data_IF_214284784263
#
_entry.id   IF_214284784263
#
_cell.length_a   1.000
_cell.length_b   1.000
_cell.length_c   1.000
_cell.angle_alpha   90.00
_cell.angle_beta   90.00
_cell.angle_gamma   90.00
#
_symmetry.space_group_name_H-M   'P 1'
#
loop_
_entity.id
_entity.type
_entity.pdbx_description
1 polymer ?
#
# COMPACT_ATOMS: atom_id res chain seq x y z
N UNK A 1 -18.04 5.03 59.29
CA UNK A 1 -18.05 6.92 58.62
C UNK A 1 -18.79 6.69 57.15
N UNK A 2 -20.14 7.21 57.17
CA UNK A 2 -21.02 6.80 55.93
C UNK A 2 -20.79 8.13 55.45
N UNK A 3 -20.04 7.88 53.81
CA UNK A 3 -20.20 9.41 52.41
C UNK A 3 -20.98 8.94 51.91
N UNK A 4 -22.05 9.86 51.87
CA UNK A 4 -23.53 10.23 50.71
C UNK A 4 -22.47 11.47 50.31
N UNK A 5 -22.82 11.45 48.91
CA UNK A 5 -22.83 12.53 47.66
C UNK A 5 -22.07 11.97 46.45
N UNK A 6 -22.27 12.40 45.16
CA UNK A 6 -23.22 13.05 44.49
C UNK A 6 -23.65 12.55 42.99
N UNK A 7 -24.85 12.56 42.72
CA UNK A 7 -25.03 12.04 41.56
C UNK A 7 -25.09 13.14 40.77
N UNK A 8 -24.34 13.77 39.44
CA UNK A 8 -24.98 14.70 38.78
C UNK A 8 -25.17 13.81 37.14
N UNK A 9 -26.36 13.99 37.06
CA UNK A 9 -26.71 13.53 35.63
C UNK A 9 -27.08 14.92 34.67
N UNK A 10 -26.12 15.00 33.79
CA UNK A 10 -26.35 16.50 32.67
C UNK A 10 -26.62 15.18 31.22
N UNK A 11 -28.25 15.66 31.64
CA UNK A 11 -28.96 15.28 30.14
C UNK A 11 -28.18 16.94 29.40
N UNK A 12 -27.63 16.05 27.92
CA UNK A 12 -27.91 16.78 26.73
C UNK A 12 -29.23 16.78 25.49
N UNK A 13 -29.99 17.15 25.86
CA UNK A 13 -31.04 16.98 24.52
C UNK A 13 -30.39 17.80 23.29
N UNK A 14 -29.88 17.41 21.98
CA UNK A 14 -30.04 17.99 20.24
C UNK A 14 -31.24 17.24 19.82
N UNK A 15 -32.15 18.02 19.58
CA UNK A 15 -33.04 18.32 18.53
C UNK A 15 -32.68 18.20 17.20
N UNK A 16 -32.58 17.21 16.26
CA UNK A 16 -32.30 18.10 14.95
C UNK A 16 -33.39 16.96 14.05
N UNK A 17 -34.78 17.37 13.70
CA UNK A 17 -35.62 17.14 12.83
C UNK A 17 -34.73 17.82 11.44
N UNK A 18 -34.58 16.70 10.19
CA UNK A 18 -34.80 16.92 9.41
C UNK A 18 -35.54 15.94 8.34
N UNK A 19 -35.85 16.76 7.53
CA UNK A 19 -37.20 15.58 7.01
C UNK A 19 -37.33 15.56 4.93
N UNK A 20 -37.71 14.68 4.71
CA UNK A 20 -38.11 14.75 3.31
C UNK A 20 -37.20 14.00 2.51
N UNK A 21 -37.56 13.02 1.14
CA UNK A 21 -38.76 13.19 0.26
C UNK A 21 -38.10 11.64 -0.46
N UNK A 22 -39.33 10.49 -0.67
CA UNK A 22 -40.09 9.94 -1.80
C UNK A 22 -38.43 9.83 -3.16
N UNK A 23 -38.25 8.09 -3.18
CA UNK A 23 -38.01 8.13 -4.54
C UNK A 23 -38.49 6.20 -5.24
N UNK A 24 -39.58 5.92 -5.35
CA UNK A 24 -39.76 4.88 -6.54
C UNK A 24 -38.99 4.01 -6.69
N UNK A 25 -39.45 2.38 -6.03
CA UNK A 25 -39.45 1.74 -7.53
C UNK A 25 -38.68 1.18 -8.28
N UNK A 26 -38.39 -0.02 -8.26
CA UNK A 26 -37.93 -1.29 -9.05
C UNK A 26 -37.89 -1.82 -8.76
N UNK A 27 -38.75 -2.97 -9.52
CA UNK A 27 -38.94 -5.15 -9.71
C UNK A 27 -38.00 -5.18 -9.76
N UNK A 28 -37.55 -6.45 -8.81
CA UNK A 28 -36.49 -7.45 -9.44
C UNK A 28 -37.27 -8.15 -10.89
N UNK A 29 -36.34 -7.96 -12.14
CA UNK A 29 -37.22 -8.39 -13.39
C UNK A 29 -35.75 -10.15 -13.68
N UNK A 30 -36.72 -11.62 -13.16
CA UNK A 30 -35.88 -12.22 -13.47
C UNK A 30 -35.56 -12.91 -15.01
N UNK A 31 -34.75 -12.36 -15.35
CA UNK A 31 -34.35 -13.01 -16.94
C UNK A 31 -33.73 -14.44 -16.87
N UNK A 32 -34.71 -15.55 -17.19
CA UNK A 32 -34.16 -16.69 -17.46
C UNK A 32 -33.62 -16.96 -18.94
N UNK A 33 -32.67 -17.14 -19.15
CA UNK A 33 -31.88 -18.02 -20.67
C UNK A 33 -31.58 -17.83 -21.79
N UNK A 34 -31.29 -18.06 -22.63
CA UNK A 34 -31.21 -18.44 -23.79
C UNK A 34 -29.93 -18.98 -24.80
N UNK A 35 -29.82 -20.52 -24.64
CA UNK A 35 -28.58 -21.19 -25.42
C UNK A 35 -28.77 -20.79 -26.76
N UNK A 36 -27.25 -20.64 -27.26
CA UNK A 36 -27.31 -20.57 -28.98
C UNK A 36 -26.12 -21.02 -29.07
N UNK A 37 -25.96 -22.31 -29.67
CA UNK A 37 -24.78 -23.23 -30.48
C UNK A 37 -24.42 -22.44 -31.77
N UNK A 38 -23.29 -22.69 -32.11
CA UNK A 38 -22.86 -22.43 -33.35
C UNK A 38 -21.80 -22.59 -33.89
N UNK A 39 -21.42 -23.59 -34.75
CA UNK A 39 -20.28 -24.57 -34.98
C UNK A 39 -18.94 -23.35 -35.56
N UNK A 40 -17.25 -24.30 -35.63
CA UNK A 40 -16.45 -23.69 -35.44
C UNK A 40 -15.84 -23.14 -37.20
N UNK A 41 -15.05 -22.35 -37.13
CA UNK A 41 -14.19 -21.90 -38.58
C UNK A 41 -12.79 -22.33 -38.80
N UNK A 42 -13.00 -22.62 -39.93
CA UNK A 42 -11.26 -23.35 -39.67
C UNK A 42 -10.28 -22.88 -41.04
N UNK A 43 -9.25 -22.84 -40.89
CA UNK A 43 -7.48 -22.30 -41.86
C UNK A 43 -7.55 -20.81 -41.73
N UNK A 44 -6.07 -20.75 -41.63
CA UNK A 44 -5.02 -21.04 -42.27
C UNK A 44 -3.35 -20.97 -41.30
N UNK A 45 -2.75 -22.21 -41.83
CA UNK A 45 -1.20 -21.74 -41.69
C UNK A 45 -0.19 -21.31 -42.68
N UNK A 46 0.55 -20.48 -42.13
CA UNK A 46 1.43 -19.72 -42.55
C UNK A 46 2.59 -20.41 -42.39
N UNK A 47 3.45 -21.23 -42.92
CA UNK A 47 4.74 -21.73 -42.81
C UNK A 47 5.92 -20.93 -43.75
N UNK A 48 6.70 -19.89 -42.96
CA UNK A 48 7.60 -19.03 -43.42
C UNK A 48 8.90 -19.58 -42.94
N UNK A 49 9.87 -20.00 -44.38
CA UNK A 49 11.14 -20.47 -44.19
C UNK A 49 12.03 -19.52 -43.87
N UNK A 50 12.36 -19.75 -42.99
CA UNK A 50 13.65 -19.56 -42.34
C UNK A 50 14.99 -19.40 -43.15
N UNK A 51 15.70 -19.02 -43.93
CA UNK A 51 16.85 -19.09 -44.39
C UNK A 51 18.44 -19.02 -43.67
N UNK A 52 18.99 -19.85 -43.50
CA UNK A 52 20.40 -19.86 -42.91
C UNK A 52 21.16 -18.85 -43.22
N UNK A 53 21.72 -18.06 -43.14
CA UNK A 53 23.31 -16.93 -43.79
C UNK A 53 23.72 -17.23 -42.47
N UNK A 54 25.49 -17.22 -42.83
CA UNK A 54 26.46 -17.00 -41.96
C UNK A 54 26.57 -15.48 -41.89
N UNK A 55 26.76 -15.67 -40.18
CA UNK A 55 27.19 -14.38 -39.87
C UNK A 55 28.29 -13.54 -40.10
N UNK A 56 28.44 -12.47 -40.59
CA UNK A 56 29.71 -11.59 -41.36
C UNK A 56 30.54 -11.08 -39.83
N UNK A 57 31.61 -10.67 -39.82
CA UNK A 57 32.09 -10.61 -38.68
C UNK A 57 32.17 -9.13 -38.28
N UNK A 58 32.49 -9.38 -37.05
CA UNK A 58 32.29 -7.68 -35.94
C UNK A 58 33.29 -7.08 -36.58
N UNK A 59 33.28 -5.81 -36.54
CA UNK A 59 33.39 -4.57 -36.56
C UNK A 59 33.24 -3.91 -35.33
N UNK A 60 34.48 -3.21 -35.34
CA UNK A 60 34.69 -2.24 -34.01
C UNK A 60 33.80 -0.90 -33.18
N UNK A 61 33.60 -0.75 -32.08
CA UNK A 61 33.07 0.06 -32.06
C UNK A 61 33.62 1.67 -31.91
N UNK A 62 32.47 2.05 -32.24
CA UNK A 62 32.55 3.84 -32.57
C UNK A 62 31.69 4.50 -31.50
N UNK A 63 32.81 4.67 -30.47
CA UNK A 63 31.64 5.54 -29.44
C UNK A 63 31.40 7.41 -29.52
N UNK A 64 30.37 7.36 -29.65
CA UNK A 64 29.72 8.07 -30.62
C UNK A 64 29.00 9.50 -28.62
N UNK A 65 29.22 10.55 -28.17
CA UNK A 65 29.31 10.83 -27.30
C UNK A 65 28.13 11.56 -26.50
N UNK A 66 28.08 11.52 -25.46
CA UNK A 66 26.81 12.26 -24.21
C UNK A 66 26.17 13.29 -24.83
N UNK A 67 24.89 13.14 -24.82
CA UNK A 67 23.96 13.82 -24.50
C UNK A 67 22.59 13.88 -23.20
N UNK A 68 23.05 14.94 -22.69
CA UNK A 68 22.65 14.75 -21.28
C UNK A 68 21.12 14.90 -21.19
N UNK A 69 20.64 14.20 -21.59
CA UNK A 69 19.03 13.97 -21.38
C UNK A 69 19.31 12.10 -20.10
N UNK A 70 18.44 12.66 -19.36
CA UNK A 70 18.50 11.53 -18.07
C UNK A 70 17.91 10.20 -19.16
N UNK A 71 19.20 9.40 -19.00
CA UNK A 71 19.49 8.25 -19.96
C UNK A 71 18.57 7.32 -19.52
N UNK A 72 16.80 7.14 -20.24
CA UNK A 72 15.88 6.73 -19.88
C UNK A 72 16.66 4.61 -19.40
N UNK A 73 15.50 4.07 -18.46
CA UNK A 73 16.68 2.86 -17.95
C UNK A 73 16.33 2.17 -19.33
N UNK A 74 17.90 0.97 -19.13
CA UNK A 74 17.75 -0.26 -20.09
C UNK A 74 17.37 -0.68 -20.07
N UNK A 75 16.40 -1.49 -18.72
CA UNK A 75 16.61 -2.53 -18.39
C UNK A 75 14.62 -2.65 -17.91
N UNK A 76 13.81 -3.48 -18.20
CA UNK A 76 12.67 -3.22 -17.92
C UNK A 76 12.13 -3.36 -16.30
N UNK A 77 13.26 -3.99 -15.64
CA UNK A 77 13.44 -3.74 -13.83
C UNK A 77 13.50 -2.20 -13.13
N UNK A 78 14.32 -1.81 -13.97
CA UNK A 78 15.03 -0.48 -13.86
C UNK A 78 14.05 0.75 -14.17
N UNK A 79 12.94 0.74 -15.27
CA UNK A 79 11.80 1.09 -15.95
C UNK A 79 10.49 1.24 -14.72
N UNK A 80 10.57 -0.04 -14.39
CA UNK A 80 9.32 -0.26 -13.45
C UNK A 80 9.79 0.56 -12.52
N UNK A 81 10.93 0.20 -11.99
CA UNK A 81 11.37 0.96 -10.38
C UNK A 81 11.47 2.46 -10.93
N UNK A 82 11.79 2.90 -11.71
CA UNK A 82 11.69 4.43 -11.53
C UNK A 82 10.29 4.71 -11.96
N UNK A 83 9.43 4.06 -12.23
CA UNK A 83 7.68 4.26 -12.39
C UNK A 83 6.91 4.32 -11.22
N UNK A 84 6.98 3.36 -10.51
CA UNK A 84 6.66 3.45 -8.89
C UNK A 84 7.47 4.39 -7.87
N UNK A 85 8.70 5.01 -8.18
CA UNK A 85 9.22 6.44 -7.49
C UNK A 85 8.58 7.80 -8.02
N UNK A 86 8.22 7.99 -9.31
CA UNK A 86 7.50 8.85 -9.94
C UNK A 86 6.29 8.82 -9.22
N UNK A 87 5.52 7.39 -9.23
CA UNK A 87 4.11 7.36 -8.58
C UNK A 87 4.39 7.61 -6.96
N UNK A 88 5.09 7.07 -6.21
CA UNK A 88 5.48 7.52 -5.07
C UNK A 88 5.94 8.97 -4.64
N UNK A 89 6.29 9.36 -5.38
CA UNK A 89 6.76 11.02 -5.06
C UNK A 89 5.57 11.85 -5.83
N UNK A 90 4.47 11.70 -6.16
CA UNK A 90 2.98 12.33 -6.91
C UNK A 90 3.94 12.77 -7.80
N UNK A 91 4.86 12.95 -9.39
CA UNK A 91 5.03 13.07 -10.10
C UNK A 91 4.43 12.43 -10.95
N UNK A 92 3.20 12.97 -11.61
CA UNK A 92 2.24 12.45 -12.84
C UNK A 92 2.92 12.31 -13.99
N UNK A 93 3.88 13.72 -14.50
CA UNK A 93 4.62 14.12 -15.38
C UNK A 93 5.71 13.30 -15.41
N UNK A 94 6.40 12.89 -14.74
CA UNK A 94 7.41 11.74 -14.83
C UNK A 94 6.99 10.27 -14.96
N UNK A 95 5.69 9.81 -14.22
CA UNK A 95 4.86 9.24 -14.36
C UNK A 95 4.67 8.57 -15.81
N UNK A 96 4.16 9.52 -16.20
CA UNK A 96 3.13 9.46 -18.02
C UNK A 96 4.41 9.32 -19.45
N UNK A 97 6.03 9.68 -18.67
CA UNK A 97 7.25 8.94 -19.72
C UNK A 97 7.01 7.86 -20.03
N UNK A 98 7.06 7.06 -18.33
CA UNK A 98 7.34 5.22 -18.10
C UNK A 98 6.23 4.45 -18.40
N UNK A 99 4.89 4.93 -18.54
CA UNK A 99 4.05 4.64 -18.78
C UNK A 99 2.31 4.99 -19.26
N UNK A 100 1.47 3.88 -19.68
CA UNK A 100 0.78 4.28 -20.65
C UNK A 100 -0.58 4.99 -20.34
N UNK A 101 -1.26 6.18 -20.35
CA UNK A 101 -2.19 7.15 -19.90
C UNK A 101 -2.60 6.32 -19.17
N UNK A 102 -3.28 5.04 -18.98
CA UNK A 102 -4.30 4.12 -18.52
C UNK A 102 -3.72 3.49 -17.14
N UNK A 103 -2.46 3.10 -17.06
CA UNK A 103 -1.42 2.76 -16.16
C UNK A 103 -1.51 4.12 -14.97
N UNK A 104 -1.16 5.18 -15.39
CA UNK A 104 -0.85 6.40 -14.66
C UNK A 104 -2.25 6.75 -14.13
N UNK A 105 -3.38 6.92 -14.80
CA UNK A 105 -4.57 7.06 -14.26
C UNK A 105 -5.14 5.89 -13.06
N UNK A 106 -4.60 4.78 -13.12
CA UNK A 106 -4.78 3.43 -12.29
C UNK A 106 -4.06 3.71 -11.18
N UNK A 107 -2.84 4.02 -11.42
CA UNK A 107 -1.26 4.32 -9.85
C UNK A 107 -2.33 5.22 -9.49
N UNK A 108 -2.68 6.57 -9.97
CA UNK A 108 -2.68 7.46 -9.25
C UNK A 108 -4.25 7.49 -9.07
N UNK A 109 -5.36 6.61 -9.15
CA UNK A 109 -6.47 6.39 -8.82
C UNK A 109 -6.11 5.85 -7.44
N UNK A 110 -5.39 4.82 -7.39
CA UNK A 110 -5.13 3.97 -6.08
C UNK A 110 -4.89 4.90 -4.94
N UNK A 111 -3.17 5.38 -5.50
CA UNK A 111 -3.26 6.50 -4.41
C UNK A 111 -1.76 7.48 -5.12
N UNK A 112 -2.70 9.00 -4.23
CA UNK A 112 -1.64 10.27 -5.09
C UNK A 112 -1.37 11.14 -4.22
N UNK A 113 0.00 10.25 -3.42
CA UNK A 113 1.31 9.99 -4.09
C UNK A 113 0.61 8.88 -3.69
N UNK A 114 1.53 7.59 -4.21
CA UNK A 114 1.74 6.23 -4.14
C UNK A 114 2.40 5.40 -2.86
N UNK A 115 2.98 6.95 -2.04
CA UNK A 115 4.14 6.47 -0.90
C UNK A 115 5.30 6.14 -1.25
N UNK A 116 6.92 6.06 -0.46
CA UNK A 116 7.73 5.87 -0.80
C UNK A 116 8.28 4.28 -0.34
N UNK A 117 7.55 3.54 0.10
CA UNK A 117 7.77 2.26 0.95
C UNK A 117 7.81 1.32 0.25
N UNK A 118 7.38 1.38 -1.13
CA UNK A 118 6.90 0.17 -2.35
C UNK A 118 8.83 -0.31 -3.35
N UNK A 119 9.14 -1.68 -1.99
CA UNK A 119 9.91 -2.22 -2.63
C UNK A 119 9.48 -3.12 -3.74
N UNK A 120 10.62 -3.41 -4.34
CA UNK A 120 10.96 -4.43 -6.20
C UNK A 120 11.19 -5.93 -4.94
N UNK A 121 10.38 -6.59 -5.10
CA UNK A 121 10.37 -7.87 -4.73
C UNK A 121 11.16 -9.03 -6.20
N UNK A 122 11.04 -8.82 -6.92
CA UNK A 122 11.60 -9.45 -8.32
C UNK A 122 10.72 -8.88 -9.67
N UNK A 123 11.78 -9.63 -10.90
CA UNK A 123 10.83 -9.59 -12.07
C UNK A 123 11.10 -10.53 -12.38
N UNK A 124 9.87 -10.90 -13.10
CA UNK A 124 10.11 -12.28 -14.29
C UNK A 124 9.58 -11.99 -15.23
N UNK A 125 10.63 -12.60 -16.28
CA UNK A 125 9.96 -12.80 -17.60
C UNK A 125 8.40 -13.66 -18.03
N UNK A 126 7.82 -13.28 -18.52
CA UNK A 126 6.36 -14.07 -19.36
C UNK A 126 6.42 -13.96 -20.37
N UNK A 127 5.40 -14.87 -21.43
CA UNK A 127 5.78 -15.22 -22.52
C UNK A 127 4.97 -13.69 -23.89
N UNK A 128 6.37 -12.73 -23.91
CA UNK A 128 6.26 -11.62 -24.27
C UNK A 128 6.07 -10.17 -23.48
N UNK A 129 6.56 -10.63 -22.59
CA UNK A 129 6.20 -9.12 -21.22
C UNK A 129 7.39 -9.61 -19.58
N UNK A 130 7.62 -8.45 -19.75
CA UNK A 130 8.18 -8.67 -18.45
C UNK A 130 7.35 -8.10 -16.88
N UNK A 131 7.38 -8.81 -16.24
CA UNK A 131 6.06 -8.47 -15.15
C UNK A 131 7.18 -8.37 -13.83
N UNK A 132 6.99 -7.46 -13.29
CA UNK A 132 8.00 -7.18 -11.67
C UNK A 132 7.10 -6.93 -10.47
N UNK A 133 7.01 -7.59 -9.74
CA UNK A 133 5.92 -7.63 -8.28
C UNK A 133 6.92 -6.58 -7.37
N UNK A 134 6.20 -5.56 -7.13
CA UNK A 134 6.65 -4.41 -5.59
C UNK A 134 5.35 -4.93 -4.59
N UNK A 135 5.91 -4.38 -3.26
CA UNK A 135 4.95 -4.69 -2.13
C UNK A 135 5.70 -3.68 -1.49
N UNK A 136 4.43 -2.80 -0.84
CA UNK A 136 4.10 -2.20 0.65
C UNK A 136 3.26 -2.55 1.04
N UNK A 137 3.19 -2.07 2.60
CA UNK A 137 1.95 -2.51 3.33
C UNK A 137 1.60 -3.63 3.76
N UNK A 138 1.68 -4.31 3.03
CA UNK A 138 1.15 -6.04 2.78
C UNK A 138 0.15 -5.77 1.62
N UNK A 139 0.24 -4.87 0.08
CA UNK A 139 -0.26 -4.78 -0.39
C UNK A 139 1.17 -5.45 -1.58
N UNK A 140 0.69 -5.76 -3.06
CA UNK A 140 1.03 -6.14 -4.07
C UNK A 140 0.84 -5.53 -5.45
N UNK A 141 1.58 -5.00 -5.74
CA UNK A 141 1.88 -4.66 -7.31
C UNK A 141 2.35 -5.08 -8.00
N UNK A 142 1.83 -5.72 -9.17
CA UNK A 142 2.36 -5.85 -10.41
C UNK A 142 2.21 -5.16 -11.29
N UNK A 143 3.16 -5.04 -12.17
CA UNK A 143 3.67 -4.26 -13.14
C UNK A 143 4.05 -4.74 -14.28
N UNK A 144 3.13 -4.73 -15.47
CA UNK A 144 3.62 -5.38 -16.50
C UNK A 144 4.05 -4.71 -18.01
N UNK A 145 5.10 -4.96 -18.48
CA UNK A 145 5.92 -4.03 -19.51
C UNK A 145 5.75 -5.21 -20.66
N UNK A 146 5.61 -4.82 -22.20
CA UNK A 146 5.58 -5.71 -23.14
C UNK A 146 6.70 -5.65 -23.66
N UNK A 147 7.40 -6.98 -24.10
CA UNK A 147 8.60 -7.07 -24.92
C UNK A 147 9.39 -6.60 -25.93
N UNK A 148 7.89 -6.65 -26.51
CA UNK A 148 8.05 -6.06 -28.07
C UNK A 148 8.33 -4.50 -27.75
N UNK A 149 9.77 -3.76 -27.89
CA UNK A 149 10.37 -2.73 -27.84
C UNK A 149 9.69 -1.73 -28.96
N UNK A 150 9.19 -0.33 -29.44
CA UNK A 150 8.84 0.23 -30.20
C UNK A 150 10.59 0.54 -30.32
N UNK A 151 10.83 0.31 -31.98
CA UNK A 151 12.30 0.36 -32.14
C UNK A 151 13.19 0.07 -31.23
N UNK A 152 14.16 0.68 -30.91
CA UNK A 152 15.39 0.47 -30.16
C UNK A 152 14.95 0.72 -28.17
N UNK A 153 13.84 1.13 -28.16
CA UNK A 153 13.26 1.57 -27.06
C UNK A 153 11.82 0.46 -26.08
N UNK A 154 12.32 0.49 -24.80
CA UNK A 154 11.46 -0.81 -24.05
C UNK A 154 9.96 0.35 -24.37
N UNK A 155 8.77 -0.97 -24.16
CA UNK A 155 7.91 -0.03 -24.71
C UNK A 155 7.26 0.10 -22.70
N UNK A 156 6.13 1.41 -23.12
CA UNK A 156 5.63 1.60 -21.82
C UNK A 156 4.85 0.79 -21.06
N UNK A 157 5.24 0.80 -19.68
CA UNK A 157 4.15 0.13 -18.53
C UNK A 157 2.84 -0.02 -18.92
N UNK A 158 2.49 -1.23 -19.79
CA UNK A 158 0.88 -1.49 -19.92
C UNK A 158 -0.32 -1.33 -18.76
N UNK A 159 0.37 -1.98 -17.94
CA UNK A 159 -0.91 -2.56 -16.53
C UNK A 159 -0.27 -2.75 -15.39
N UNK A 160 -1.12 -1.65 -14.50
CA UNK A 160 -1.17 -2.15 -12.71
C UNK A 160 -1.87 -2.69 -12.25
N UNK A 161 -1.87 -3.79 -11.48
CA UNK A 161 -2.80 -4.79 -10.87
C UNK A 161 -2.19 -4.22 -9.16
N UNK A 162 -3.40 -3.76 -8.57
CA UNK A 162 -3.15 -4.02 -7.02
C UNK A 162 -3.43 -5.46 -5.98
N UNK A 163 -3.62 -5.94 -5.64
CA UNK A 163 -4.02 -7.52 -4.81
C UNK A 163 -3.47 -7.54 -3.41
N UNK A 164 -4.33 -7.72 -2.63
CA UNK A 164 -4.10 -8.04 -1.38
C UNK A 164 -2.79 -9.12 -1.32
N UNK A 165 -1.35 -8.65 -0.81
CA UNK A 165 -0.23 -9.57 -0.38
C UNK A 165 -0.61 -10.48 0.42
N UNK A 166 0.09 -11.46 -0.31
CA UNK A 166 -0.59 -12.90 0.72
C UNK A 166 0.95 -12.88 1.21
N UNK A 167 1.93 -11.98 0.92
CA UNK A 167 3.04 -11.63 1.70
C UNK A 167 2.42 -10.70 3.11
N UNK A 168 3.05 -11.52 4.38
CA UNK A 168 1.95 -10.64 5.40
C UNK A 168 2.57 -9.22 5.39
N UNK A 169 1.25 -8.32 5.48
CA UNK A 169 1.66 -7.25 5.82
C UNK A 169 1.98 -6.78 7.18
N UNK A 170 3.10 -7.15 7.76
CA UNK A 170 4.15 -8.66 8.22
C UNK A 170 4.26 -8.09 9.95
N UNK A 171 3.32 -8.40 10.15
CA UNK A 171 3.14 -8.75 12.10
C UNK A 171 4.50 -7.84 12.47
N UNK A 172 5.98 -7.69 11.45
CA UNK A 172 7.38 -7.61 11.48
C UNK A 172 7.04 -5.65 11.25
N UNK A 173 6.44 -5.50 9.85
CA UNK A 173 6.11 -4.12 9.88
C UNK A 173 5.34 -3.58 10.74
N UNK A 174 4.07 -3.90 11.14
CA UNK A 174 3.17 -3.18 12.07
C UNK A 174 4.09 -2.96 13.42
N UNK A 175 4.82 -3.97 13.92
CA UNK A 175 5.60 -4.56 15.36
C UNK A 175 6.63 -3.39 14.95
N UNK A 176 7.17 -3.20 14.05
CA UNK A 176 8.50 -2.30 13.47
C UNK A 176 7.97 -0.99 13.92
N UNK A 177 6.52 -0.31 13.31
CA UNK A 177 6.10 0.84 13.14
C UNK A 177 5.93 1.56 14.80
N UNK A 178 4.83 0.22 15.52
CA UNK A 178 5.01 0.42 16.61
C UNK A 178 6.05 0.78 17.77
N UNK A 179 6.93 -0.44 17.71
CA UNK A 179 8.13 -0.55 18.32
C UNK A 179 8.72 0.59 18.12
N UNK A 180 9.11 1.34 16.98
CA UNK A 180 9.20 2.50 16.81
C UNK A 180 8.76 3.99 16.93
N UNK A 181 7.51 4.47 17.36
CA UNK A 181 6.46 4.43 18.20
C UNK A 181 6.69 5.01 19.79
N UNK A 182 7.03 3.16 20.41
CA UNK A 182 7.12 3.30 21.57
C UNK A 182 8.36 3.64 21.74
N UNK A 183 9.21 3.05 21.63
CA UNK A 183 11.24 3.92 22.19
C UNK A 183 10.45 5.10 21.76
N UNK A 184 10.11 6.14 21.00
CA UNK A 184 9.94 7.72 20.84
C UNK A 184 9.49 8.44 21.93
N UNK A 185 8.26 7.69 22.07
CA UNK A 185 7.33 7.92 23.80
C UNK A 185 8.20 7.91 24.80
N UNK A 186 9.00 6.56 25.19
CA UNK A 186 9.43 6.04 26.33
C UNK A 186 10.80 7.37 26.13
N UNK A 187 10.88 7.38 25.38
CA UNK A 187 12.91 8.66 25.08
C UNK A 187 12.02 9.91 25.43
N UNK A 188 10.66 10.54 25.56
CA UNK A 188 10.15 11.35 25.60
C UNK A 188 10.37 12.52 23.97
N UNK A 189 10.78 11.42 22.79
CA UNK A 189 10.72 12.44 21.27
C UNK A 189 9.37 12.69 21.16
N UNK A 190 8.86 13.39 21.23
CA UNK A 190 7.48 14.26 20.41
C UNK A 190 7.69 14.36 19.35
N UNK A 191 8.41 14.81 18.67
CA UNK A 191 9.30 14.95 17.10
C UNK A 191 8.57 13.46 16.70
N UNK A 192 9.39 12.73 16.60
CA UNK A 192 9.74 10.89 15.69
C UNK A 192 8.41 10.47 16.13
N UNK A 193 7.88 11.26 17.27
CA UNK A 193 6.18 10.12 17.41
C UNK A 193 5.03 10.82 16.53
N UNK A 194 5.49 12.46 16.69
CA UNK A 194 4.42 12.87 15.71
C UNK A 194 4.48 12.20 14.36
N UNK A 195 5.68 11.94 13.61
CA UNK A 195 5.65 11.19 12.51
C UNK A 195 5.09 9.91 11.90
N UNK A 196 4.67 9.19 13.41
CA UNK A 196 4.65 7.99 13.53
C UNK A 196 3.18 7.96 13.29
N UNK A 197 2.00 8.79 14.45
CA UNK A 197 0.74 8.52 14.92
C UNK A 197 0.21 10.22 15.10
N UNK A 198 -0.68 9.86 14.62
CA UNK A 198 -1.77 11.49 14.98
C UNK A 198 -1.43 12.07 15.46
N UNK A 199 -2.06 13.31 15.94
CA UNK A 199 -1.73 14.49 16.65
C UNK A 199 -2.16 13.65 18.17
N UNK A 200 -3.57 13.43 17.82
CA UNK A 200 -4.22 13.22 19.30
C UNK A 200 -3.74 11.82 20.17
N UNK A 201 -3.32 10.41 19.35
CA UNK A 201 -2.61 9.61 19.76
C UNK A 201 -1.24 10.29 20.24
N UNK A 202 -0.23 10.82 20.14
CA UNK A 202 0.77 11.45 20.50
C UNK A 202 0.53 12.17 21.30
N UNK A 203 -0.38 13.04 22.04
CA UNK A 203 -0.69 14.11 23.09
C UNK A 203 -1.46 12.81 23.95
N UNK A 204 -2.22 11.95 23.68
CA UNK A 204 -2.88 10.86 24.62
C UNK A 204 -1.46 10.15 25.11
N UNK A 205 -0.37 9.99 24.48
CA UNK A 205 0.60 9.10 25.41
C UNK A 205 1.24 10.01 25.81
N UNK A 206 1.47 11.20 25.38
CA UNK A 206 2.92 11.80 26.09
C UNK A 206 1.92 13.26 27.29
N UNK A 207 0.59 13.32 27.08
CA UNK A 207 -0.45 13.81 28.41
C UNK A 207 -0.69 13.45 29.82
N UNK A 208 -1.01 12.18 28.98
CA UNK A 208 -1.89 10.85 29.65
C UNK A 208 -1.17 10.29 30.48
N UNK A 209 0.26 9.18 29.89
CA UNK A 209 0.88 8.35 30.61
C UNK A 209 2.24 8.54 30.57
N UNK A 210 3.32 10.23 30.94
CA UNK A 210 4.11 9.99 30.55
C UNK A 210 5.06 10.29 31.71
N UNK A 211 6.10 9.81 31.73
CA UNK A 211 6.79 9.20 30.63
C UNK A 211 6.57 7.89 30.49
N UNK A 212 6.44 7.13 29.64
CA UNK A 212 5.88 5.43 28.98
C UNK A 212 7.30 4.94 29.79
N UNK A 213 8.64 5.26 29.68
CA UNK A 213 9.71 4.51 30.29
C UNK A 213 9.83 3.79 29.08
N UNK A 214 11.46 3.08 29.51
CA UNK A 214 12.06 3.17 28.36
C UNK A 214 11.92 1.35 28.27
N UNK A 215 10.69 0.66 28.71
CA UNK A 215 11.11 -1.25 29.05
C UNK A 215 9.68 -1.70 28.42
N UNK A 216 9.32 -1.23 27.46
CA UNK A 216 8.30 -2.18 26.49
C UNK A 216 8.49 -2.90 25.73
N UNK A 217 7.74 -3.89 26.14
CA UNK A 217 8.60 -5.25 24.91
C UNK A 217 7.74 -5.61 24.07
N UNK A 218 7.23 -5.23 23.05
CA UNK A 218 6.65 -5.35 22.10
C UNK A 218 6.51 -7.44 22.03
N UNK A 219 5.04 -7.97 22.62
CA UNK A 219 4.40 -9.15 22.88
C UNK A 219 3.81 -9.55 21.66
N UNK A 220 3.18 -8.93 20.96
CA UNK A 220 2.61 -9.82 19.61
C UNK A 220 1.66 -8.83 18.85
N UNK A 221 1.52 -8.99 17.47
CA UNK A 221 0.63 -8.01 16.45
C UNK A 221 -0.20 -9.09 15.91
N UNK A 222 -1.42 -8.82 16.41
CA UNK A 222 -2.65 -9.83 15.99
C UNK A 222 -3.15 -8.66 14.96
N UNK A 223 -3.15 -9.85 13.69
CA UNK A 223 -4.49 -8.73 12.85
C UNK A 223 -6.08 -9.55 13.15
N UNK A 224 -6.72 -8.65 13.92
CA UNK A 224 -8.19 -8.70 13.79
C UNK A 224 -8.22 -8.81 12.61
N UNK A 225 -9.89 -9.60 12.21
CA UNK A 225 -10.41 -9.40 10.66
C UNK A 225 -10.18 -7.84 9.99
N UNK A 226 -10.38 -6.96 10.91
CA UNK A 226 -10.67 -5.60 10.70
C UNK A 226 -10.05 -4.33 11.31
N UNK A 227 -8.91 -4.94 12.22
CA UNK A 227 -8.71 -4.25 12.79
C UNK A 227 -7.19 -4.49 13.56
N UNK A 228 -5.94 -4.46 13.33
CA UNK A 228 -4.47 -4.59 13.73
C UNK A 228 -4.22 -4.35 14.66
N UNK A 229 -3.83 -4.48 15.93
CA UNK A 229 -2.99 -4.51 17.18
C UNK A 229 -1.78 -4.74 17.47
N UNK A 230 -1.25 -4.20 17.75
CA UNK A 230 -0.24 -4.52 18.80
C UNK A 230 -0.18 -4.02 20.28
N UNK A 231 0.33 -5.35 20.88
CA UNK A 231 0.23 -5.59 22.27
C UNK A 231 1.82 -5.43 22.77
N UNK A 232 2.40 -4.66 23.55
CA UNK A 232 3.41 -3.70 24.39
C UNK A 232 2.52 -4.42 26.06
N UNK A 233 4.04 -5.17 26.31
CA UNK A 233 3.82 -5.13 27.98
C UNK A 233 5.43 -4.97 29.03
N UNK A 234 4.95 -3.66 29.88
CA UNK A 234 5.85 -3.31 30.99
C UNK A 234 6.20 -4.45 32.18
N UNK A 235 6.90 -5.39 32.40
CA UNK A 235 7.10 -5.74 33.79
C UNK A 235 7.42 -5.30 34.35
N UNK A 236 7.72 -4.06 34.68
CA UNK A 236 7.88 -3.38 35.85
C UNK A 236 6.49 -2.65 36.41
N UNK A 237 5.78 -2.73 35.80
CA UNK A 237 4.61 -2.07 36.03
C UNK A 237 3.58 -2.95 36.05
N UNK A 238 3.58 -4.16 35.38
CA UNK A 238 2.69 -4.65 35.30
C UNK A 238 1.42 -4.36 34.08
N UNK A 239 1.60 -3.37 33.52
CA UNK A 239 0.93 -3.01 32.81
C UNK A 239 0.95 -3.43 30.80
N UNK A 240 -0.34 -3.11 30.90
CA UNK A 240 -0.70 -3.71 29.04
C UNK A 240 -0.73 -2.37 28.12
N UNK A 241 -0.06 -2.09 27.24
CA UNK A 241 -0.30 -1.19 26.23
C UNK A 241 -0.65 -1.91 24.80
N UNK A 242 -2.53 -1.59 24.45
CA UNK A 242 -2.49 -2.04 22.86
C UNK A 242 -2.67 -0.93 22.28
N UNK A 243 -1.73 -0.89 21.19
CA UNK A 243 -2.01 -0.22 19.87
C UNK A 243 -2.84 -0.17 18.75
N UNK A 244 -3.52 0.57 18.43
CA UNK A 244 -5.00 -0.23 17.72
C UNK A 244 -4.14 0.84 15.94
N UNK A 245 -4.53 -0.17 14.99
CA UNK A 245 -4.16 0.35 13.41
C UNK A 245 -5.45 0.49 12.60
N UNK A 246 -5.51 1.61 12.52
CA UNK A 246 -6.63 2.15 11.31
C UNK A 246 -6.13 2.01 9.92
N UNK A 247 -6.73 1.16 8.97
CA UNK A 247 -6.78 0.72 8.06
C UNK A 247 -6.76 1.64 6.91
N UNK A 248 -8.04 2.59 7.27
CA UNK A 248 -8.53 3.75 6.05
C UNK A 248 -7.42 4.63 6.23
N UNK A 249 -6.93 5.36 7.08
CA UNK A 249 -6.14 6.43 7.48
C UNK A 249 -4.75 5.42 6.70
N UNK A 250 -4.01 4.47 7.12
CA UNK A 250 -3.12 3.80 6.17
C UNK A 250 -2.90 4.15 4.89
N UNK A 251 -4.23 3.35 4.17
CA UNK A 251 -4.09 3.46 2.70
C UNK A 251 -4.14 5.07 2.04
N UNK A 252 -4.91 6.04 2.99
CA UNK A 252 -4.38 7.13 2.61
C UNK A 252 -3.14 7.94 2.50
N UNK A 253 -2.03 7.13 3.56
CA UNK A 253 -0.97 7.09 3.69
C UNK A 253 -0.38 8.29 4.57
N UNK A 254 -1.50 8.01 5.57
CA UNK A 254 -1.88 9.26 6.95
C UNK A 254 -1.35 8.02 7.87
N UNK A 255 -0.74 8.86 9.20
CA UNK A 255 -0.67 8.18 10.28
C UNK A 255 -1.77 7.20 10.69
N UNK A 256 -1.39 5.84 10.61
CA UNK A 256 -2.38 4.71 10.92
C UNK A 256 -2.39 4.39 12.53
N UNK A 257 -1.60 4.97 13.67
CA UNK A 257 -1.58 4.52 14.86
C UNK A 257 -2.94 4.63 15.24
N UNK A 258 -3.60 4.13 15.61
CA UNK A 258 -4.90 5.13 16.39
C UNK A 258 -4.78 4.75 18.12
N UNK A 259 -6.11 5.47 18.91
CA UNK A 259 -5.63 5.54 20.30
C UNK A 259 -5.51 4.63 20.80
N UNK A 260 -3.97 5.06 21.96
CA UNK A 260 -3.97 3.82 22.65
C UNK A 260 -4.70 3.12 23.65
N UNK A 261 -4.73 2.13 24.24
CA UNK A 261 -5.40 1.69 25.02
C UNK A 261 -4.74 1.33 26.36
N UNK A 262 -4.36 1.29 27.31
CA UNK A 262 -3.91 0.71 28.77
C UNK A 262 -4.71 0.07 29.38
N UNK A 263 -4.16 -1.24 29.67
CA UNK A 263 -4.79 -1.98 30.40
C UNK A 263 -4.06 -2.31 32.09
N UNK A 264 -4.42 -2.19 33.03
CA UNK A 264 -3.88 -2.78 34.45
C UNK A 264 -4.57 -3.42 34.48
N UNK A 265 -3.59 -5.13 34.76
CA UNK A 265 -4.07 -6.12 34.73
C UNK A 265 -3.01 -7.35 35.33
N UNK A 266 -3.24 -7.75 36.46
CA UNK A 266 -2.60 -8.81 37.37
C UNK A 266 -2.65 -10.33 36.66
N UNK A 267 -1.48 -10.83 36.31
CA UNK A 267 -1.52 -12.40 35.57
C UNK A 267 -2.28 -13.25 36.22
N UNK A 268 -3.52 -13.36 35.51
CA UNK A 268 -4.29 -14.78 35.49
C UNK A 268 -4.30 -15.69 34.78
#
# INVERSE_FOLDING_TARGET
MRWLGAVSVALLLLAGCGRSDDADDATPTTTTGATATTAPSSTAATTVSTTTGPPPPSAPSTTAATDDGAALPATAQDWMAELVRAWGAGDREGAATLATPDTVAELFAHADPGGPDWALQGCDGAAGSTVCTFTDAGERLLLSQPSVAEGDRLAPVGQATFTEGDGPASETYLGEEASRLVRAWGAGDREVAAVLAPELTVATLFDRYDPGGGRWDLRDCLRLEDDPQCLFYDPVRDERLILHFDRVARAAGEAAIAAPEFRTGASG
#
